data_IF_030274583415
#
_entry.id   IF_030274583415
#
_cell.length_a   1.000
_cell.length_b   1.000
_cell.length_c   1.000
_cell.angle_alpha   90.00
_cell.angle_beta   90.00
_cell.angle_gamma   90.00
#
_symmetry.space_group_name_H-M   'P 1'
#
loop_
_entity.id
_entity.type
_entity.pdbx_description
1 polymer ?
#
# COMPACT_ATOMS: atom_id res chain seq x y z
N UNK A 1 27.19 -22.76 -5.15
CA UNK A 1 26.94 -22.28 -6.42
C UNK A 1 27.59 -21.41 -7.08
N UNK A 2 27.75 -21.23 -8.67
CA UNK A 2 28.96 -20.11 -9.06
C UNK A 2 28.09 -19.83 -9.87
N UNK A 3 26.97 -18.85 -10.18
CA UNK A 3 26.36 -18.52 -11.37
C UNK A 3 27.60 -17.66 -12.25
N UNK A 4 27.62 -17.94 -13.50
CA UNK A 4 28.83 -17.29 -14.57
C UNK A 4 28.36 -15.89 -14.47
N UNK A 5 26.86 -15.10 -14.36
CA UNK A 5 26.02 -13.92 -14.44
C UNK A 5 25.26 -13.99 -13.42
N UNK A 6 25.23 -12.53 -12.68
CA UNK A 6 24.36 -12.03 -12.19
C UNK A 6 23.17 -11.23 -12.64
N UNK A 7 22.11 -11.23 -13.00
CA UNK A 7 21.02 -9.55 -13.59
C UNK A 7 21.02 -9.00 -12.68
N UNK A 8 21.04 -7.37 -12.09
CA UNK A 8 20.16 -7.17 -11.35
C UNK A 8 19.18 -6.58 -11.37
N UNK A 9 18.13 -6.65 -10.39
CA UNK A 9 16.56 -6.06 -10.70
C UNK A 9 16.72 -4.91 -9.69
N UNK A 10 16.54 -3.46 -10.56
CA UNK A 10 16.20 -2.35 -9.92
C UNK A 10 15.01 -2.36 -8.90
N UNK A 11 14.87 -1.73 -7.97
CA UNK A 11 13.87 -1.85 -6.75
C UNK A 11 13.57 -0.37 -6.60
N UNK A 12 12.35 0.31 -6.99
CA UNK A 12 11.99 1.53 -6.71
C UNK A 12 10.98 2.17 -5.70
N UNK A 13 11.10 2.84 -4.60
CA UNK A 13 10.56 2.39 -3.24
C UNK A 13 10.24 3.52 -2.61
N UNK A 14 9.94 4.88 -3.27
CA UNK A 14 9.33 6.53 -3.35
C UNK A 14 8.38 6.74 -4.42
N UNK A 15 7.90 7.55 -4.23
CA UNK A 15 6.88 7.62 -5.53
C UNK A 15 7.42 8.52 -6.79
N UNK A 16 8.30 9.62 -6.37
CA UNK A 16 9.37 10.15 -7.51
C UNK A 16 10.34 9.07 -8.53
N UNK A 17 10.91 8.39 -7.82
CA UNK A 17 11.59 6.69 -8.54
C UNK A 17 10.53 6.45 -9.21
N UNK A 18 9.31 6.06 -8.79
CA UNK A 18 8.28 4.92 -9.40
C UNK A 18 8.18 5.94 -10.73
N UNK A 19 7.82 7.42 -10.30
CA UNK A 19 7.18 8.37 -11.62
C UNK A 19 8.34 8.34 -12.68
N UNK A 20 9.85 8.44 -12.33
CA UNK A 20 11.38 8.38 -13.14
C UNK A 20 11.45 6.43 -13.67
N UNK A 21 10.81 5.92 -13.41
CA UNK A 21 11.61 4.66 -13.28
C UNK A 21 11.86 4.11 -14.59
N UNK A 22 11.35 4.47 -15.64
CA UNK A 22 11.02 4.21 -17.26
C UNK A 22 12.71 5.04 -17.77
N UNK A 23 12.80 6.33 -16.83
CA UNK A 23 14.53 7.20 -17.48
C UNK A 23 15.37 6.56 -16.42
N UNK A 24 15.22 6.01 -15.58
CA UNK A 24 16.41 5.03 -14.46
C UNK A 24 16.29 3.60 -15.12
N UNK A 25 15.58 3.41 -15.63
CA UNK A 25 15.88 1.55 -16.33
C UNK A 25 16.50 2.08 -17.33
N UNK A 26 15.93 2.85 -18.50
CA UNK A 26 16.48 3.28 -19.87
C UNK A 26 17.99 3.46 -19.04
N UNK A 27 18.69 4.29 -18.61
CA UNK A 27 19.94 4.98 -18.03
C UNK A 27 20.83 3.42 -17.35
N UNK A 28 19.84 2.57 -16.80
CA UNK A 28 20.49 1.43 -16.44
C UNK A 28 20.81 0.27 -17.45
N UNK A 29 20.34 -0.02 -18.44
CA UNK A 29 20.41 -0.85 -19.49
C UNK A 29 21.62 -0.63 -20.62
N UNK A 30 21.42 0.88 -20.90
CA UNK A 30 22.10 2.07 -21.72
C UNK A 30 23.49 1.23 -22.83
N UNK A 31 24.04 0.34 -21.19
CA UNK A 31 25.11 -0.26 -22.01
C UNK A 31 25.36 -2.27 -21.41
N UNK A 32 23.81 -2.80 -21.43
CA UNK A 32 23.89 -3.83 -21.46
C UNK A 32 22.49 -4.58 -22.11
N UNK A 33 21.97 -3.39 -23.05
CA UNK A 33 21.17 -4.58 -23.58
C UNK A 33 21.62 -5.66 -24.92
N UNK A 34 22.66 -5.64 -25.59
CA UNK A 34 23.21 -6.58 -26.08
C UNK A 34 23.67 -7.97 -25.13
N UNK A 35 23.89 -7.82 -24.18
CA UNK A 35 23.80 -8.53 -23.28
C UNK A 35 22.73 -9.27 -22.74
N UNK A 36 21.40 -8.89 -22.13
CA UNK A 36 20.64 -8.87 -21.78
C UNK A 36 18.81 -9.99 -22.57
N UNK A 37 18.70 -10.89 -22.57
CA UNK A 37 17.39 -11.65 -23.08
C UNK A 37 15.89 -10.57 -22.97
N UNK A 38 16.22 -10.24 -21.37
CA UNK A 38 15.38 -9.37 -20.76
C UNK A 38 15.66 -8.76 -19.73
N UNK A 39 14.94 -7.79 -18.87
CA UNK A 39 14.92 -6.85 -17.41
C UNK A 39 13.86 -7.46 -16.86
N UNK A 40 14.08 -7.30 -15.48
CA UNK A 40 13.42 -7.20 -14.73
C UNK A 40 13.36 -5.73 -13.33
N UNK A 41 11.61 -5.42 -13.42
CA UNK A 41 12.03 -4.15 -12.41
C UNK A 41 11.18 -4.55 -11.05
N UNK A 42 11.61 -3.99 -10.09
CA UNK A 42 10.85 -4.13 -9.12
C UNK A 42 10.19 -2.81 -8.38
N UNK A 43 8.76 -2.80 -8.10
CA UNK A 43 7.82 -1.62 -8.04
C UNK A 43 7.38 -2.49 -6.44
N UNK A 44 8.25 -0.96 -5.61
CA UNK A 44 7.20 -1.21 -4.26
C UNK A 44 5.77 -0.95 -4.25
N UNK A 45 5.17 -1.19 -3.63
CA UNK A 45 3.70 -0.57 -2.77
C UNK A 45 3.49 0.03 -1.71
N UNK A 46 3.99 -0.67 -0.51
CA UNK A 46 3.83 -0.73 0.93
C UNK A 46 4.50 0.62 1.41
N UNK A 47 5.72 0.85 1.25
CA UNK A 47 6.67 1.79 1.73
C UNK A 47 6.31 3.21 1.18
N UNK A 48 5.72 3.24 -0.28
CA UNK A 48 5.74 4.60 -0.84
C UNK A 48 4.76 4.85 -0.53
N UNK A 49 3.36 3.80 -0.28
CA UNK A 49 1.48 4.32 0.37
C UNK A 49 2.03 4.75 1.65
N UNK A 50 2.97 4.55 2.69
CA UNK A 50 2.80 4.72 4.09
C UNK A 50 3.42 6.46 4.11
N UNK A 51 4.69 7.05 3.16
CA UNK A 51 4.85 8.61 2.74
C UNK A 51 4.13 9.10 2.22
N UNK A 52 3.20 8.46 0.95
CA UNK A 52 2.81 9.72 -0.02
C UNK A 52 1.01 9.16 -0.19
N UNK A 53 0.43 8.23 0.87
CA UNK A 53 -1.20 7.70 0.57
C UNK A 53 -1.33 6.03 -0.33
N UNK A 54 -1.94 5.70 -0.22
CA UNK A 54 -2.31 4.68 -1.03
C UNK A 54 -2.88 4.89 -2.36
N UNK A 55 -3.84 5.97 -2.57
CA UNK A 55 -3.92 6.63 -3.94
C UNK A 55 -2.81 6.73 -4.36
N UNK A 56 -2.59 7.89 -3.90
CA UNK A 56 -1.36 8.53 -5.12
C UNK A 56 -0.54 7.55 -5.65
N UNK A 57 0.24 5.99 -4.94
CA UNK A 57 1.28 5.17 -5.39
C UNK A 57 0.07 4.76 -6.35
N UNK A 58 -0.98 4.28 -6.32
CA UNK A 58 -1.50 3.42 -7.08
C UNK A 58 -1.81 4.20 -8.58
N UNK A 59 -1.66 5.71 -8.40
CA UNK A 59 -1.73 6.49 -9.88
C UNK A 59 -0.33 6.43 -9.78
N UNK A 60 0.63 6.36 -9.26
CA UNK A 60 1.81 6.17 -9.97
C UNK A 60 2.59 5.27 -10.36
N UNK A 61 1.85 4.13 -9.79
CA UNK A 61 2.34 2.75 -10.24
C UNK A 61 1.77 2.32 -11.76
N UNK A 62 0.27 3.10 -11.96
CA UNK A 62 -0.42 3.09 -13.15
C UNK A 62 -0.08 3.62 -14.28
N UNK A 63 0.72 4.77 -14.20
CA UNK A 63 1.69 5.53 -15.23
C UNK A 63 2.87 5.00 -15.20
N UNK A 64 3.85 4.22 -14.33
CA UNK A 64 5.04 3.84 -14.41
C UNK A 64 5.14 2.93 -15.18
N UNK A 65 3.77 1.54 -15.03
CA UNK A 65 3.88 0.67 -15.90
C UNK A 65 3.42 1.27 -17.64
N UNK A 66 2.83 1.74 -17.69
CA UNK A 66 2.68 2.44 -18.76
C UNK A 66 3.71 2.82 -19.69
N UNK A 67 4.53 4.07 -18.80
CA UNK A 67 6.38 3.84 -19.45
C UNK A 67 6.77 2.70 -19.71
N UNK A 68 7.41 2.58 -18.53
CA UNK A 68 8.46 1.04 -18.70
C UNK A 68 7.43 0.03 -20.00
N UNK A 69 6.42 -0.08 -20.32
CA UNK A 69 5.63 -0.80 -21.22
C UNK A 69 6.09 0.14 -22.80
N UNK A 70 6.05 1.40 -22.42
CA UNK A 70 6.81 2.22 -23.64
C UNK A 70 8.12 1.80 -23.69
N UNK A 71 9.03 2.01 -22.56
CA UNK A 71 10.57 2.15 -22.96
C UNK A 71 10.99 0.66 -23.59
N UNK A 72 9.78 -0.60 -23.18
CA UNK A 72 10.16 -2.24 -23.62
C UNK A 72 10.42 -2.14 -25.15
N UNK A 73 9.07 -1.60 -25.79
CA UNK A 73 8.94 -1.53 -27.26
C UNK A 73 9.94 -0.73 -27.99
N UNK A 74 10.42 0.58 -27.27
CA UNK A 74 11.33 1.06 -27.98
C UNK A 74 13.08 0.81 -27.87
N UNK A 75 13.14 0.20 -26.51
CA UNK A 75 14.52 -0.51 -25.85
C UNK A 75 14.47 -2.11 -27.03
N UNK A 76 13.45 -2.75 -27.63
CA UNK A 76 13.22 -4.16 -27.94
C UNK A 76 13.93 -5.12 -27.25
N UNK A 77 13.73 -4.58 -26.04
CA UNK A 77 13.75 -5.40 -24.71
C UNK A 77 12.42 -6.15 -24.07
N UNK A 78 12.39 -7.37 -23.67
CA UNK A 78 11.45 -7.65 -22.81
C UNK A 78 11.89 -7.04 -21.46
N UNK A 79 10.63 -5.97 -20.66
CA UNK A 79 10.64 -5.71 -19.80
C UNK A 79 9.49 -6.34 -18.98
N UNK A 80 9.74 -7.48 -17.55
CA UNK A 80 8.96 -7.74 -16.58
C UNK A 80 8.73 -7.39 -15.03
N UNK A 81 8.09 -6.41 -15.20
CA UNK A 81 7.70 -5.80 -14.02
C UNK A 81 7.47 -6.89 -12.68
N UNK A 82 7.69 -6.30 -11.40
CA UNK A 82 7.58 -7.05 -10.23
C UNK A 82 6.63 -6.19 -8.84
N UNK A 83 5.44 -6.31 -9.03
CA UNK A 83 4.94 -5.51 -8.04
C UNK A 83 4.93 -6.55 -6.43
N UNK A 84 5.84 -5.00 -5.79
CA UNK A 84 5.57 -5.86 -4.28
C UNK A 84 4.17 -5.38 -3.32
N UNK A 85 3.12 -6.15 -3.84
CA UNK A 85 2.22 -6.19 -2.55
C UNK A 85 2.04 -6.95 -1.37
N UNK A 86 0.97 -6.63 -0.74
CA UNK A 86 1.00 -7.12 0.55
C UNK A 86 -0.59 -7.41 0.67
N UNK A 87 -1.21 -8.03 1.55
CA UNK A 87 -2.58 -8.65 1.82
C UNK A 87 -3.61 -7.33 2.07
N UNK A 88 -3.40 -6.37 3.09
CA UNK A 88 -3.74 -5.28 3.60
C UNK A 88 -4.21 -4.51 2.60
N UNK A 89 -5.53 -3.88 2.53
CA UNK A 89 -5.54 -2.90 1.34
C UNK A 89 -4.62 -1.63 1.23
N UNK A 90 -4.21 -1.18 2.09
CA UNK A 90 -3.48 -0.47 2.57
C UNK A 90 -1.85 -0.91 1.54
N UNK A 91 -1.69 -1.76 1.57
CA UNK A 91 -0.53 -2.54 1.37
C UNK A 91 -0.81 -3.10 -0.52
N UNK A 92 -2.04 -3.06 -1.11
CA UNK A 92 -2.08 -3.95 -2.49
C UNK A 92 -2.98 -4.33 -2.66
N UNK A 93 -3.64 -5.19 -0.99
CA UNK A 93 -4.83 -5.95 -1.43
C UNK A 93 -5.11 -7.23 -2.22
N UNK A 94 -3.33 -7.73 -2.00
CA UNK A 94 -3.22 -9.08 -2.68
C UNK A 94 -3.11 -10.00 -1.96
N UNK A 95 -4.77 -10.63 -1.66
CA UNK A 95 -5.33 -12.01 -0.94
C UNK A 95 -5.74 -13.22 -1.92
N UNK A 96 -5.77 -14.09 -1.57
CA UNK A 96 -6.70 -15.35 -2.52
C UNK A 96 -7.83 -15.06 -2.59
N UNK A 97 -8.49 -14.31 -1.84
CA UNK A 97 -10.40 -13.37 -2.02
C UNK A 97 -10.12 -12.17 -3.40
N UNK A 98 -8.82 -11.86 -3.42
CA UNK A 98 -9.11 -10.20 -4.59
C UNK A 98 -8.01 -10.50 -5.24
N UNK A 99 -6.73 -11.22 -5.30
CA UNK A 99 -5.90 -11.58 -6.52
C UNK A 99 -6.10 -11.57 -7.86
N UNK A 100 -7.69 -11.85 -8.45
CA UNK A 100 -8.06 -11.57 -9.78
C UNK A 100 -8.25 -10.31 -9.94
N UNK A 101 -8.60 -9.54 -9.18
CA UNK A 101 -9.27 -7.76 -8.82
C UNK A 101 -8.29 -7.03 -8.60
N UNK A 102 -7.02 -7.43 -8.48
CA UNK A 102 -5.22 -6.90 -8.28
C UNK A 102 -4.93 -7.34 -9.89
N UNK A 103 -4.75 -8.31 -10.62
CA UNK A 103 -4.22 -8.88 -11.81
C UNK A 103 -4.65 -7.72 -12.61
N UNK A 104 -6.16 -8.24 -12.73
CA UNK A 104 -7.03 -7.11 -14.02
C UNK A 104 -6.71 -5.80 -13.82
N UNK A 105 -5.99 -5.20 -12.49
CA UNK A 105 -5.37 -3.82 -12.47
C UNK A 105 -4.55 -3.37 -12.50
N UNK A 106 -3.30 -4.67 -13.03
CA UNK A 106 -1.77 -4.02 -12.87
C UNK A 106 -1.55 -5.52 -14.14
N UNK A 107 -1.90 -5.26 -15.29
CA UNK A 107 -2.00 -7.13 -16.61
C UNK A 107 -0.67 -6.56 -16.45
N UNK A 108 -0.20 -5.63 -16.95
CA UNK A 108 1.24 -5.98 -17.72
C UNK A 108 2.35 -6.30 -16.02
N UNK A 109 1.95 -6.30 -14.78
CA UNK A 109 2.91 -7.23 -13.93
C UNK A 109 3.31 -8.42 -14.15
N UNK A 110 4.51 -9.19 -14.19
CA UNK A 110 4.80 -9.92 -14.66
C UNK A 110 4.81 -10.95 -13.23
N UNK A 111 4.77 -10.17 -12.09
CA UNK A 111 5.02 -11.09 -11.25
C UNK A 111 4.87 -10.49 -9.35
N UNK A 112 3.57 -11.12 -8.78
CA UNK A 112 3.47 -10.21 -7.67
C UNK A 112 4.05 -10.95 -6.28
N UNK A 113 4.22 -10.31 -5.86
CA UNK A 113 4.57 -10.78 -4.42
C UNK A 113 3.69 -11.35 -3.40
N UNK A 114 3.98 -13.10 -3.08
CA UNK A 114 3.09 -13.72 -2.04
C UNK A 114 3.63 -13.44 -0.61
N UNK A 115 3.15 -12.52 0.47
CA UNK A 115 3.35 -12.25 1.68
C UNK A 115 2.68 -13.28 2.96
N UNK A 116 3.49 -13.45 3.92
CA UNK A 116 3.21 -14.06 4.48
C UNK A 116 1.50 -14.50 5.43
N UNK A 117 0.86 -13.45 5.64
CA UNK A 117 -0.47 -13.20 5.40
C UNK A 117 -1.24 -14.73 4.47
N UNK A 118 -1.06 -13.48 2.81
CA UNK A 118 -1.86 -14.68 1.89
C UNK A 118 -1.46 -15.90 1.97
N UNK A 119 -0.31 -16.50 3.01
CA UNK A 119 0.01 -18.21 2.84
C UNK A 119 -0.09 -19.01 4.10
N UNK A 120 -0.48 -18.26 5.40
CA UNK A 120 -0.61 -18.32 6.69
C UNK A 120 -1.98 -18.07 7.56
N UNK A 121 -2.76 -16.79 7.22
CA UNK A 121 -3.59 -16.20 7.41
C UNK A 121 -5.24 -16.82 6.76
N UNK A 122 -4.78 -17.59 5.53
CA UNK A 122 -6.04 -17.99 4.93
C UNK A 122 -6.16 -19.69 4.54
N UNK A 123 -7.46 -20.28 4.24
CA UNK A 123 -7.34 -21.64 4.17
C UNK A 123 -6.47 -22.16 3.48
N UNK A 124 -6.16 -23.16 3.22
CA UNK A 124 -4.61 -23.84 2.66
C UNK A 124 -5.52 -24.03 1.06
N UNK A 125 -6.59 -24.46 0.40
CA UNK A 125 -7.19 -24.74 -0.38
C UNK A 125 -7.35 -23.44 -1.00
N UNK A 126 -7.96 -22.03 -0.21
CA UNK A 126 -8.00 -21.47 -1.38
C UNK A 126 -6.26 -20.22 -1.72
N UNK A 127 -5.68 -20.88 -0.79
CA UNK A 127 -4.05 -20.27 -1.16
C UNK A 127 -3.53 -21.08 -2.45
N UNK A 128 -3.43 -22.64 -2.11
CA UNK A 128 -3.51 -23.49 -3.32
C UNK A 128 -4.27 -22.44 -4.91
N UNK A 129 -5.48 -22.50 -4.46
CA UNK A 129 -6.37 -22.56 -5.97
C UNK A 129 -5.93 -20.81 -6.35
N UNK A 130 -5.43 -20.01 -5.14
CA UNK A 130 -5.14 -18.57 -5.98
C UNK A 130 -3.95 -18.49 -6.86
N UNK A 131 -2.92 -18.91 -5.83
CA UNK A 131 -1.56 -19.85 -6.79
C UNK A 131 -1.33 -20.12 -8.43
N UNK A 132 -2.43 -21.05 -8.18
CA UNK A 132 -2.40 -22.14 -9.49
C UNK A 132 -3.34 -20.99 -10.34
N UNK A 133 -4.41 -19.94 -10.19
CA UNK A 133 -4.77 -19.18 -11.17
C UNK A 133 -3.89 -18.21 -11.24
N UNK A 134 -3.06 -17.14 -10.02
CA UNK A 134 -1.68 -16.71 -10.81
C UNK A 134 -0.82 -16.92 -11.52
N UNK A 135 -0.56 -18.24 -11.51
CA UNK A 135 0.18 -18.84 -12.65
C UNK A 135 -0.07 -18.84 -14.06
N UNK A 136 -1.48 -19.23 -14.11
CA UNK A 136 -2.07 -19.48 -15.29
C UNK A 136 -2.53 -18.16 -15.94
N UNK A 137 -2.07 -17.08 -15.41
CA UNK A 137 -3.20 -15.88 -15.76
C UNK A 137 -1.82 -15.22 -16.45
N UNK A 138 -2.82 -14.27 -17.96
CA UNK A 138 -1.84 -14.08 -18.72
C UNK A 138 -1.54 -12.41 -18.29
N UNK A 139 -0.14 -12.52 -18.79
CA UNK A 139 0.57 -10.95 -18.65
C UNK A 139 -0.09 -9.90 -20.02
N UNK A 140 -0.37 -9.23 -19.48
CA UNK A 140 -0.88 -7.91 -21.29
C UNK A 140 -0.27 -6.77 -20.66
N UNK A 141 -0.98 -6.23 -22.07
CA UNK A 141 -0.44 -4.67 -22.13
C UNK A 141 -0.94 -3.88 -20.94
N UNK A 142 -0.75 -2.80 -20.63
CA UNK A 142 -0.66 -1.98 -19.23
C UNK A 142 -2.36 -1.50 -19.94
N UNK A 143 -2.56 -0.63 -18.83
CA UNK A 143 -4.07 0.35 -19.11
C UNK A 143 -3.12 1.69 -19.52
N UNK A 144 -3.54 1.77 -21.33
CA UNK A 144 -3.02 3.68 -21.38
C UNK A 144 -4.05 4.58 -20.81
N UNK A 145 -3.65 5.29 -20.14
CA UNK A 145 -3.69 6.56 -19.86
C UNK A 145 -4.00 7.54 -20.20
N UNK A 146 -5.31 8.28 -20.73
CA UNK A 146 -5.39 9.66 -21.29
C UNK A 146 -4.99 10.62 -20.71
N UNK A 147 -5.43 11.22 -19.63
CA UNK A 147 -5.08 12.30 -18.61
C UNK A 147 -4.41 12.21 -17.82
N UNK A 148 -2.60 11.81 -18.03
CA UNK A 148 -1.78 11.47 -17.32
C UNK A 148 -2.08 12.55 -16.23
N UNK A 149 -1.91 14.40 -17.00
CA UNK A 149 -1.31 15.49 -16.18
C UNK A 149 -2.53 15.63 -15.14
N UNK A 150 -3.40 15.39 -15.26
CA UNK A 150 -4.37 15.51 -14.13
C UNK A 150 -4.48 14.62 -13.31
N UNK A 151 -4.58 13.36 -13.57
CA UNK A 151 -4.04 12.26 -12.44
C UNK A 151 -2.52 12.64 -11.87
N UNK A 152 -1.61 13.11 -12.19
CA UNK A 152 -0.59 13.37 -11.85
C UNK A 152 -0.49 15.23 -10.44
N UNK A 153 -1.70 15.89 -11.13
CA UNK A 153 -2.04 16.77 -10.35
C UNK A 153 -2.98 16.19 -8.89
N UNK A 154 -3.97 15.59 -9.26
CA UNK A 154 -4.77 14.28 -8.03
C UNK A 154 -3.65 13.58 -7.45
N UNK A 155 -2.87 12.91 -7.54
CA UNK A 155 -1.72 12.22 -7.06
C UNK A 155 -0.97 13.35 -5.89
N UNK A 156 -0.21 14.41 -6.44
CA UNK A 156 0.18 15.60 -5.52
C UNK A 156 -0.65 16.30 -4.77
N UNK A 157 -1.94 16.13 -5.20
CA UNK A 157 -3.10 16.94 -3.95
C UNK A 157 -2.96 16.01 -3.27
N UNK A 158 -2.91 14.55 -3.24
CA UNK A 158 -3.70 13.79 -2.05
C UNK A 158 -2.46 13.36 -1.46
N UNK A 159 -1.14 13.18 -2.20
CA UNK A 159 0.18 13.26 -1.30
C UNK A 159 0.15 14.28 -0.23
N UNK A 160 -0.03 15.01 -0.61
CA UNK A 160 0.12 16.91 0.14
C UNK A 160 -0.62 16.49 1.22
N UNK A 161 -2.11 16.40 1.14
CA UNK A 161 -2.86 16.31 2.13
C UNK A 161 -2.43 15.22 3.19
N UNK A 162 -2.82 13.74 2.25
CA UNK A 162 -1.72 12.59 3.35
C UNK A 162 -1.01 13.16 4.06
N UNK A 163 0.26 13.76 4.09
CA UNK A 163 1.49 13.80 4.66
C UNK A 163 1.27 14.89 5.47
N UNK A 164 0.60 15.64 5.15
CA UNK A 164 -0.23 16.75 6.73
C UNK A 164 -1.07 16.09 7.62
N UNK A 165 -1.86 15.45 7.38
CA UNK A 165 -2.85 14.26 8.61
C UNK A 165 -1.17 13.51 9.03
N UNK A 166 -0.82 12.46 8.36
CA UNK A 166 0.36 11.90 8.63
C UNK A 166 1.26 12.09 10.03
N UNK A 167 1.66 13.54 9.64
CA UNK A 167 2.10 14.48 10.70
C UNK A 167 1.84 14.34 11.73
N UNK A 168 0.33 14.99 11.87
CA UNK A 168 -0.49 15.09 13.19
C UNK A 168 -0.50 13.56 13.85
N UNK A 169 -0.71 12.51 13.02
CA UNK A 169 -1.04 11.26 13.66
C UNK A 169 0.34 10.47 14.20
N UNK A 170 1.36 10.87 13.89
CA UNK A 170 2.94 10.36 13.62
C UNK A 170 2.80 9.70 15.21
N UNK A 171 2.80 10.67 16.37
CA UNK A 171 3.12 10.27 17.51
C UNK A 171 2.03 8.94 18.08
N UNK A 172 0.43 9.45 17.53
CA UNK A 172 -0.11 7.95 18.25
C UNK A 172 0.19 6.83 17.47
N UNK A 173 0.58 6.66 16.20
CA UNK A 173 0.82 5.83 15.54
C UNK A 173 2.15 4.83 15.80
N UNK A 174 3.25 5.98 16.00
CA UNK A 174 4.77 5.36 17.41
C UNK A 174 4.26 4.60 18.68
N UNK A 175 3.17 5.41 18.76
CA UNK A 175 2.87 5.16 20.71
C UNK A 175 2.20 3.87 20.35
N UNK A 176 1.34 3.71 19.48
CA UNK A 176 0.87 1.98 19.23
C UNK A 176 1.65 0.96 18.91
N UNK A 177 2.51 1.36 18.02
CA UNK A 177 3.45 0.41 17.11
C UNK A 177 4.36 -0.58 17.67
N UNK A 178 4.93 0.00 19.10
CA UNK A 178 5.64 -1.15 20.17
C UNK A 178 4.91 -2.19 20.79
N UNK A 179 3.58 -2.12 20.29
CA UNK A 179 2.71 -3.15 20.89
C UNK A 179 2.45 -3.99 20.18
N UNK A 180 2.72 -3.54 18.73
CA UNK A 180 2.54 -4.93 17.49
C UNK A 180 3.34 -5.76 17.38
N UNK A 181 2.98 -7.12 17.50
CA UNK A 181 3.35 -8.30 18.54
C UNK A 181 4.40 -8.71 16.81
N UNK A 182 5.67 -9.26 17.09
CA UNK A 182 6.80 -9.31 16.25
C UNK A 182 6.81 -10.69 15.82
N UNK A 183 6.38 -11.32 14.53
CA UNK A 183 6.07 -12.79 14.23
C UNK A 183 7.51 -13.12 13.39
N UNK A 184 8.77 -11.70 13.23
CA UNK A 184 9.66 -12.47 12.51
C UNK A 184 11.04 -11.33 13.49
N UNK A 185 12.21 -12.45 13.53
CA UNK A 185 12.96 -11.85 14.35
C UNK A 185 13.82 -11.07 12.80
N UNK A 186 14.12 -9.86 13.31
CA UNK A 186 14.57 -9.11 11.84
C UNK A 186 15.86 -7.97 12.11
N UNK A 187 16.99 -7.96 11.59
CA UNK A 187 17.86 -7.02 11.76
C UNK A 187 17.41 -5.48 11.48
N UNK A 188 17.67 -5.02 12.02
CA UNK A 188 17.18 -3.59 11.69
C UNK A 188 18.37 -3.04 10.26
N UNK A 189 17.76 -2.71 9.06
CA UNK A 189 18.43 -1.75 7.91
C UNK A 189 18.90 -0.57 8.65
N UNK A 190 19.65 -0.36 9.39
CA UNK A 190 20.52 0.86 9.64
C UNK A 190 21.80 0.91 9.80
N UNK A 191 22.17 1.14 8.68
CA UNK A 191 23.31 1.34 7.54
C UNK A 191 23.48 2.44 6.29
N UNK A 192 24.52 2.75 5.72
CA UNK A 192 24.62 3.70 4.61
C UNK A 192 23.17 2.90 3.00
N UNK A 193 22.74 1.37 3.47
CA UNK A 193 21.87 0.99 2.53
C UNK A 193 20.93 0.75 3.40
N UNK A 194 20.41 1.53 4.45
CA UNK A 194 19.30 1.64 5.52
C UNK A 194 18.42 2.20 5.08
N UNK A 195 17.08 1.73 4.89
CA UNK A 195 15.69 2.78 4.80
C UNK A 195 15.68 3.81 6.28
N UNK A 196 15.67 5.35 5.11
CA UNK A 196 15.31 6.30 6.19
C UNK A 196 13.67 6.38 6.35
N UNK A 197 13.55 5.79 7.53
CA UNK A 197 12.29 6.06 7.79
C UNK A 197 11.89 7.27 9.13
N UNK A 198 12.99 8.33 8.27
CA UNK A 198 12.54 9.85 8.07
C UNK A 198 11.61 9.96 7.08
N UNK A 199 10.63 10.18 6.63
CA UNK A 199 10.12 11.28 5.81
C UNK A 199 10.79 12.68 5.43
N UNK A 200 10.63 12.93 4.24
CA UNK A 200 11.16 13.96 4.03
C UNK A 200 11.37 15.56 5.23
N UNK A 201 10.18 15.34 5.79
CA UNK A 201 9.60 16.36 6.62
C UNK A 201 10.46 15.85 8.41
N UNK A 202 10.88 15.08 8.53
CA UNK A 202 11.94 15.11 9.49
C UNK A 202 11.27 13.67 10.34
N UNK A 203 9.80 13.31 9.76
CA UNK A 203 8.98 12.30 10.73
C UNK A 203 9.46 10.60 10.83
N UNK A 204 9.74 10.61 12.24
CA UNK A 204 10.18 8.80 12.00
C UNK A 204 9.18 7.88 12.12
N UNK A 205 8.82 6.95 11.13
CA UNK A 205 7.97 6.15 11.11
C UNK A 205 7.79 4.97 11.54
N UNK A 206 7.39 4.09 12.33
CA UNK A 206 7.27 2.39 12.24
C UNK A 206 7.54 1.59 11.16
N UNK A 207 7.52 0.74 10.83
CA UNK A 207 7.39 -0.02 9.50
C UNK A 207 6.26 0.27 9.16
N UNK A 208 6.00 -0.05 7.97
CA UNK A 208 4.78 -0.34 7.21
C UNK A 208 3.33 -1.39 7.82
N UNK A 209 4.25 -2.41 8.14
CA UNK A 209 3.16 -3.59 8.86
C UNK A 209 2.85 -2.83 10.22
N UNK A 210 3.66 -2.64 11.14
CA UNK A 210 2.82 -1.98 12.15
C UNK A 210 2.37 -0.43 12.51
N UNK A 211 2.71 -0.06 10.90
CA UNK A 211 2.09 1.39 10.98
C UNK A 211 0.86 1.01 10.63
N UNK A 212 0.32 0.04 9.35
CA UNK A 212 -1.13 -0.77 9.39
C UNK A 212 -1.92 -0.96 10.49
N UNK A 213 -0.94 -2.31 11.15
CA UNK A 213 -1.38 -2.53 12.50
C UNK A 213 -2.25 -1.79 13.57
N UNK A 214 -1.11 -0.71 13.54
CA UNK A 214 -1.60 0.52 14.66
C UNK A 214 -3.13 1.13 14.37
N UNK A 215 -2.88 1.38 12.59
CA UNK A 215 -4.42 2.62 12.46
C UNK A 215 -5.38 1.82 12.30
N UNK A 216 -5.08 0.20 11.94
CA UNK A 216 -6.25 -0.55 11.42
C UNK A 216 -7.06 -0.81 13.14
N UNK A 217 -6.28 -0.87 13.76
CA UNK A 217 -6.69 -1.86 15.07
C UNK A 217 -7.65 -0.47 15.87
N UNK A 218 -6.96 0.81 15.96
CA UNK A 218 -8.28 1.92 16.41
C UNK A 218 -9.35 2.08 15.57
N UNK A 219 -9.63 1.24 14.15
CA UNK A 219 -10.22 1.87 13.50
C UNK A 219 -10.31 3.17 12.77
N UNK A 220 -8.99 3.37 12.44
CA UNK A 220 -8.94 4.63 11.37
C UNK A 220 -8.07 4.10 10.26
N UNK A 221 -8.44 3.38 9.12
CA UNK A 221 -8.07 2.27 7.98
C UNK A 221 -7.02 3.68 7.87
N UNK A 222 -5.77 3.24 6.95
CA UNK A 222 -4.92 4.51 6.80
C UNK A 222 -5.10 4.67 5.06
N UNK A 223 -5.97 3.61 4.57
CA UNK A 223 -6.49 4.34 2.71
C UNK A 223 -7.05 5.22 2.68
N UNK A 224 -7.86 6.23 3.75
CA UNK A 224 -8.58 7.12 3.82
C UNK A 224 -7.94 8.31 3.89
N UNK A 225 -6.50 8.34 4.46
CA UNK A 225 -5.79 9.00 4.85
C UNK A 225 -5.22 9.98 3.21
N UNK A 226 -5.50 11.59 3.42
CA UNK A 226 -5.25 12.66 2.02
C UNK A 226 -6.69 12.68 1.28
N UNK A 227 -7.80 11.65 1.72
CA UNK A 227 -9.11 11.88 0.39
C UNK A 227 -9.70 13.34 0.80
N UNK A 228 -9.79 13.27 1.66
CA UNK A 228 -10.62 14.87 1.71
C UNK A 228 -9.58 16.01 0.90
N UNK A 229 -8.44 15.48 0.38
CA UNK A 229 -8.40 16.57 -0.67
C UNK A 229 -8.89 16.22 -2.37
N UNK A 230 -9.84 15.27 -1.94
CA UNK A 230 -10.67 15.03 -3.32
C UNK A 230 -11.57 15.94 -3.45
N UNK A 231 -11.93 16.45 -4.51
CA UNK A 231 -13.41 16.94 -5.40
C UNK A 231 -14.30 15.91 -5.75
N UNK A 232 -15.60 16.70 -6.49
CA UNK A 232 -16.52 15.47 -7.15
C UNK A 232 -15.58 15.55 -8.49
N UNK A 233 -15.13 16.47 -9.12
CA UNK A 233 -14.19 16.15 -10.10
C UNK A 233 -13.49 15.09 -10.59
N UNK A 234 -12.49 15.05 -9.09
CA UNK A 234 -11.64 13.75 -9.39
C UNK A 234 -12.11 12.63 -9.73
N UNK A 235 -13.09 12.45 -9.20
CA UNK A 235 -13.80 10.79 -8.77
C UNK A 235 -13.89 10.53 -10.10
N UNK A 236 -14.27 11.07 -11.38
CA UNK A 236 -14.22 10.26 -12.90
C UNK A 236 -12.78 10.06 -13.28
N UNK A 237 -11.95 10.59 -12.84
CA UNK A 237 -10.64 10.37 -13.64
C UNK A 237 -9.71 8.94 -12.62
N UNK A 238 -10.22 9.21 -11.18
CA UNK A 238 -9.69 8.26 -9.91
C UNK A 238 -10.57 6.47 -10.39
N UNK A 239 -11.63 7.03 -10.87
CA UNK A 239 -12.30 5.64 -11.72
C UNK A 239 -11.76 5.07 -12.87
N UNK A 240 -10.71 5.35 -13.73
CA UNK A 240 -10.42 5.17 -14.65
C UNK A 240 -8.93 4.58 -14.40
N UNK A 241 -8.78 5.16 -13.30
CA UNK A 241 -6.68 4.23 -12.77
C UNK A 241 -7.72 3.37 -11.33
N UNK A 242 -8.11 3.43 -10.86
CA UNK A 242 -8.87 2.48 -10.16
C UNK A 242 -10.38 2.13 -10.48
N UNK A 243 -10.58 1.56 -11.35
CA UNK A 243 -11.73 0.82 -11.38
C UNK A 243 -11.85 0.43 -10.10
N UNK A 244 -13.73 0.62 -9.54
CA UNK A 244 -14.40 0.36 -8.01
C UNK A 244 -13.59 0.68 -6.93
N UNK A 245 -13.09 1.94 -7.15
CA UNK A 245 -12.51 2.77 -5.91
C UNK A 245 -13.47 2.86 -5.03
N UNK A 246 -14.50 4.03 -5.29
CA UNK A 246 -16.05 3.94 -4.00
C UNK A 246 -16.16 2.56 -3.10
N UNK A 247 -16.38 1.15 -4.01
CA UNK A 247 -16.57 0.14 -3.44
C UNK A 247 -15.09 -0.10 -2.56
N UNK A 248 -14.42 -0.24 -2.81
CA UNK A 248 -13.11 -0.69 -2.20
C UNK A 248 -12.60 -0.18 -1.11
N UNK A 249 -13.32 1.49 -0.96
CA UNK A 249 -12.60 1.88 0.42
C UNK A 249 -14.01 1.78 0.75
N UNK A 250 -15.15 1.75 0.48
CA UNK A 250 -16.30 1.14 0.88
C UNK A 250 -16.16 -0.38 2.34
N UNK A 251 -15.53 -0.82 1.83
CA UNK A 251 -15.06 -2.79 2.26
C UNK A 251 -13.82 -1.94 3.15
N UNK A 252 -13.32 -1.15 3.01
CA UNK A 252 -11.96 -0.51 4.11
C UNK A 252 -12.54 0.18 5.17
N UNK A 253 -13.78 0.71 4.71
CA UNK A 253 -14.70 1.26 6.02
C UNK A 253 -15.50 0.82 6.55
N UNK A 254 -15.51 -0.46 6.21
CA UNK A 254 -16.47 -1.42 7.10
C UNK A 254 -15.46 -1.59 8.56
N UNK A 255 -14.18 -1.54 8.79
CA UNK A 255 -13.10 -1.58 9.26
C UNK A 255 -13.30 0.03 10.26
N UNK A 256 -13.75 0.93 10.00
CA UNK A 256 -13.66 2.30 10.34
C UNK A 256 -14.56 2.55 12.42
N UNK A 257 -14.20 2.90 13.30
CA UNK A 257 -14.72 3.18 14.15
C UNK A 257 -14.50 4.46 14.58
N UNK A 258 -15.88 5.48 14.93
CA UNK A 258 -15.55 6.47 14.56
C UNK A 258 -15.78 7.40 16.15
N UNK A 259 -15.36 6.69 17.35
CA UNK A 259 -14.87 6.77 18.46
C UNK A 259 -13.29 6.84 18.62
N UNK A 260 -12.50 6.52 17.74
CA UNK A 260 -11.43 7.12 17.22
C UNK A 260 -11.12 8.61 17.09
N UNK A 261 -12.05 9.51 16.75
CA UNK A 261 -12.14 10.85 16.81
C UNK A 261 -11.75 11.19 18.00
N UNK A 262 -12.29 10.93 19.11
CA UNK A 262 -11.60 11.36 20.77
C UNK A 262 -10.55 11.17 20.61
N UNK A 263 -9.48 10.25 20.42
CA UNK A 263 -7.81 10.39 20.35
C UNK A 263 -7.22 10.95 19.30
N UNK A 264 -7.82 11.09 17.74
CA UNK A 264 -7.10 11.84 17.20
C UNK A 264 -7.07 13.49 17.23
N UNK A 265 -5.89 14.21 16.99
CA UNK A 265 -5.76 15.66 17.18
C UNK A 265 -6.95 16.51 16.43
N UNK A 266 -7.51 17.36 17.26
CA UNK A 266 -8.48 18.65 16.53
C UNK A 266 -8.95 18.89 15.01
N UNK A 267 -7.45 19.21 14.78
CA UNK A 267 -6.97 19.61 13.30
C UNK A 267 -7.03 18.69 12.21
N UNK A 268 -7.29 17.57 12.32
CA UNK A 268 -7.61 16.80 11.28
C UNK A 268 -9.30 15.77 11.09
N UNK A 269 -9.77 15.98 12.61
CA UNK A 269 -11.33 15.18 12.86
C UNK A 269 -12.43 16.13 11.86
N UNK A 270 -12.61 17.12 11.25
CA UNK A 270 -13.24 17.42 10.19
C UNK A 270 -12.80 16.71 9.17
N UNK A 271 -11.97 16.62 8.81
CA UNK A 271 -11.59 15.83 7.17
C UNK A 271 -11.56 14.45 7.58
N UNK A 272 -11.24 13.72 8.38
CA UNK A 272 -11.68 12.21 8.34
C UNK A 272 -13.44 11.94 8.90
N UNK A 273 -13.56 13.14 9.42
CA UNK A 273 -15.32 12.88 9.10
C UNK A 273 -15.82 12.72 7.75
N UNK A 274 -15.53 14.33 7.48
CA UNK A 274 -16.09 14.35 5.97
C UNK A 274 -15.25 13.32 4.80
N UNK A 275 -14.46 12.97 4.94
CA UNK A 275 -13.99 11.75 4.29
C UNK A 275 -14.72 10.18 4.10
N UNK A 276 -15.03 10.31 5.41
CA UNK A 276 -15.67 8.99 5.58
C UNK A 276 -17.72 8.89 5.77
N UNK A 277 -17.72 10.04 5.45
CA UNK A 277 -19.18 10.40 4.88
C UNK A 277 -19.53 10.45 3.37
N UNK A 278 -18.00 10.58 2.32
CA UNK A 278 -18.13 10.61 0.73
C UNK A 278 -18.58 9.47 0.37
N UNK A 279 -18.57 8.05 1.48
CA UNK A 279 -19.14 6.88 1.26
C UNK A 279 -19.74 5.94 1.83
N UNK A 280 -20.63 5.02 1.63
CA UNK A 280 -21.85 3.64 1.52
C UNK A 280 -21.22 3.12 2.17
N UNK A 281 -21.05 2.51 3.69
CA UNK A 281 -20.31 1.35 4.12
C UNK A 281 -21.74 0.55 5.05
N UNK A 282 -21.16 -0.82 5.41
CA UNK A 282 -21.43 -1.57 6.61
C UNK A 282 -20.03 -1.89 7.89
N UNK A 283 -20.56 -1.39 8.96
CA UNK A 283 -19.57 -1.70 9.46
C UNK A 283 -19.61 -2.89 10.11
N UNK A 284 -17.65 -3.52 10.48
CA UNK A 284 -17.59 -4.64 10.96
C UNK A 284 -17.59 -4.52 12.24
N UNK A 285 -18.94 -5.27 12.69
CA UNK A 285 -19.46 -5.47 14.61
C UNK A 285 -18.07 -5.84 15.63
N UNK A 286 -17.71 -7.31 15.34
CA UNK A 286 -16.70 -7.79 15.24
C UNK A 286 -15.20 -7.04 15.51
N UNK A 287 -15.53 -6.11 14.41
CA UNK A 287 -13.85 -5.39 14.71
C UNK A 287 -14.02 -4.18 15.61
N UNK A 288 -15.69 -3.72 15.70
CA UNK A 288 -15.70 -2.39 16.04
C UNK A 288 -15.69 -2.54 17.77
N UNK A 289 -15.94 -3.85 18.31
CA UNK A 289 -15.60 -4.07 19.80
C UNK A 289 -14.42 -4.21 20.31
N UNK A 290 -13.40 -4.74 19.84
CA UNK A 290 -11.92 -4.80 19.51
C UNK A 290 -11.20 -3.26 19.16
N UNK A 291 -11.84 -2.39 18.27
CA UNK A 291 -10.98 -1.15 18.29
C UNK A 291 -11.78 -0.44 19.13
N UNK A 292 -13.28 -0.02 19.48
CA UNK A 292 -13.73 0.35 20.56
C UNK A 292 -12.92 0.38 22.43
N UNK A 293 -12.62 -1.05 22.62
CA UNK A 293 -11.67 -1.33 23.50
C UNK A 293 -10.35 -0.96 23.82
N UNK A 294 -9.83 -0.97 22.54
CA UNK A 294 -8.28 -0.48 22.16
C UNK A 294 -8.53 1.23 22.63
N UNK A 295 -9.08 2.03 21.97
CA UNK A 295 -10.08 3.01 21.86
C UNK A 295 -9.27 3.86 23.03
N UNK A 296 -10.57 2.89 23.70
CA UNK A 296 -10.78 3.42 25.27
C UNK A 296 -9.53 3.32 26.30
N UNK A 297 -9.01 1.93 26.18
CA UNK A 297 -7.73 2.24 26.77
C UNK A 297 -6.44 3.31 26.49
N UNK A 298 -6.60 3.59 25.52
CA UNK A 298 -5.72 4.27 24.36
C UNK A 298 -5.75 6.13 25.19
N UNK A 299 -7.22 6.61 25.23
CA UNK A 299 -7.71 7.41 26.05
C UNK A 299 -7.71 7.50 27.48
N UNK A 300 -7.42 6.61 28.23
CA UNK A 300 -7.68 6.46 29.95
C UNK A 300 -5.97 6.34 29.77
N UNK A 301 -5.24 6.07 29.07
CA UNK A 301 -3.70 5.69 28.98
C UNK A 301 -3.27 4.42 29.36
N UNK A 302 -3.88 3.49 29.04
CA UNK A 302 -3.77 2.05 29.86
C UNK A 302 -2.99 1.41 28.84
N UNK A 303 -1.32 1.21 28.81
CA UNK A 303 -0.95 0.90 28.14
C UNK A 303 -0.14 -0.54 28.74
N UNK A 304 -0.57 -1.72 28.66
CA UNK A 304 -0.13 -3.00 28.95
C UNK A 304 0.01 -3.58 27.76
N UNK A 305 0.41 -5.38 28.32
CA UNK A 305 0.22 -6.55 27.08
C UNK A 305 -1.48 -6.25 26.45
N UNK A 306 -2.28 -6.14 27.07
CA UNK A 306 -3.82 -5.90 26.65
C UNK A 306 -3.57 -5.42 25.11
N UNK A 307 -2.78 -4.19 24.81
CA UNK A 307 -3.32 -4.06 24.09
C UNK A 307 -2.07 -4.51 22.97
N UNK A 308 -1.73 -5.58 22.74
CA UNK A 308 -0.76 -6.49 21.71
C UNK A 308 -1.91 -7.66 21.65
N UNK A 309 -2.86 -7.91 23.09
CA UNK A 309 -3.80 -9.27 22.12
C UNK A 309 -4.85 -8.18 21.74
N UNK A 310 -5.18 -7.00 21.69
CA UNK A 310 -6.35 -6.63 21.36
C UNK A 310 -6.29 -6.26 19.81
N UNK A 311 -4.52 -5.65 19.05
CA UNK A 311 -4.05 -5.80 18.33
C UNK A 311 -4.13 -7.19 17.29
N UNK A 312 -3.58 -8.03 18.03
CA UNK A 312 -3.81 -9.27 17.83
C UNK A 312 -5.22 -9.95 17.02
N UNK A 313 -6.20 -9.48 17.94
CA UNK A 313 -7.59 -10.18 17.74
C UNK A 313 -8.08 -9.26 16.67
N UNK A 314 -7.69 -8.02 16.49
CA UNK A 314 -8.29 -7.36 15.42
C UNK A 314 -7.88 -7.90 14.10
N UNK A 315 -6.62 -8.13 14.34
CA UNK A 315 -5.72 -8.40 12.92
C UNK A 315 -6.13 -9.82 12.65
N UNK A 316 -6.54 -10.98 13.26
CA UNK A 316 -7.45 -12.12 13.24
C UNK A 316 -8.91 -12.10 12.57
N UNK A 317 -9.49 -10.78 13.00
CA UNK A 317 -11.14 -10.64 12.66
C UNK A 317 -10.85 -9.62 11.35
N UNK A 318 -9.80 -9.24 10.51
CA UNK A 318 -9.62 -8.27 8.97
C UNK A 318 -8.58 -9.56 8.26
N UNK A 319 -8.48 -10.27 8.78
CA UNK A 319 -6.91 -11.73 7.80
C UNK A 319 -6.20 -10.78 7.45
N UNK A 320 -5.39 -9.77 8.46
CA UNK A 320 -4.59 -9.21 8.28
C UNK A 320 -4.08 -8.56 9.68
N UNK A 321 -2.73 -8.55 9.80
CA UNK A 321 -1.99 -7.90 10.85
C UNK A 321 -2.32 -6.38 10.42
N UNK A 322 -1.35 -6.07 9.36
CA UNK A 322 -0.62 -4.75 8.47
C UNK A 322 -0.20 -5.34 7.23
#
# INVERSE_FOLDING_TARGET
FNPKRLNVIPLFEDIEEIMKADENLREFLKDKLDELEYQRVFIARSDPAMNDSSLSVVIAIKIALEKIYELQEELKINIYPILGCGTAPFRGNFSPYTYKFVIDNYPSVSTFTIQSAFKYDFPVRDVQRAVENINISPVKTPHFLESKDILIKIMRKVSEEYRRQLKEIAPLVNKLAVFVPRRRARKLHTGLFGYSRQTDEGIVLPRVISFCASLYSIGLPPDILGLSALDSSDMKYINVVFPRFKEKISEVLSLWNDEVLDILPASIRSDIRETVNMFDFKPNNDHKVFSSELIRRVKENILDSKITELITASGKVRNFLG
#
